data_IF_109076451382
#
_entry.id   IF_109076451382
#
_cell.length_a   1.000
_cell.length_b   1.000
_cell.length_c   1.000
_cell.angle_alpha   90.00
_cell.angle_beta   90.00
_cell.angle_gamma   90.00
#
_symmetry.space_group_name_H-M   'P 1'
#
loop_
_entity.id
_entity.type
_entity.pdbx_description
1 polymer ?
#
# COMPACT_ATOMS: atom_id res chain seq x y z
N UNK A 1 39.11 9.83 -19.99
CA UNK A 1 38.38 10.08 -18.58
C UNK A 1 37.77 9.00 -18.65
N UNK A 2 37.54 7.43 -18.36
CA UNK A 2 36.69 6.48 -18.19
C UNK A 2 35.43 6.68 -17.24
N UNK A 3 34.64 6.81 -17.61
CA UNK A 3 33.61 6.32 -17.63
C UNK A 3 32.97 5.77 -16.55
N UNK A 4 33.28 5.27 -14.93
CA UNK A 4 33.19 4.51 -14.54
C UNK A 4 31.66 4.27 -14.59
N UNK A 5 30.83 2.98 -15.26
CA UNK A 5 29.89 2.63 -15.29
C UNK A 5 29.91 1.84 -13.96
N UNK A 6 29.30 2.70 -12.29
CA UNK A 6 28.91 1.79 -11.51
C UNK A 6 27.61 1.25 -12.11
N UNK A 7 27.19 -0.20 -12.32
CA UNK A 7 26.00 -0.35 -12.23
C UNK A 7 25.60 -0.40 -11.19
N UNK A 8 24.21 0.89 -11.20
CA UNK A 8 23.65 0.90 -9.84
C UNK A 8 22.97 -0.28 -9.71
N UNK A 9 23.45 -1.22 -8.48
CA UNK A 9 23.12 -2.34 -7.67
C UNK A 9 21.38 -1.92 -7.35
N UNK A 10 20.72 -0.81 -7.58
CA UNK A 10 19.26 -0.87 -7.10
C UNK A 10 19.32 0.16 -8.26
N UNK A 11 17.54 0.25 -8.39
CA UNK A 11 17.34 1.02 -9.47
C UNK A 11 15.59 1.08 -9.03
N UNK A 12 14.90 2.32 -9.09
CA UNK A 12 13.72 3.05 -9.41
C UNK A 12 12.54 1.58 -9.77
N UNK A 13 11.79 1.54 -9.15
CA UNK A 13 11.02 0.40 -9.69
C UNK A 13 11.16 -0.61 -10.56
N UNK A 14 12.35 -1.12 -10.09
CA UNK A 14 12.95 -2.48 -10.62
C UNK A 14 12.01 -3.85 -10.76
N UNK A 15 11.58 -4.03 -11.69
CA UNK A 15 10.59 -5.80 -11.38
C UNK A 15 11.57 -6.40 -11.09
N UNK A 16 13.00 -6.65 -10.30
CA UNK A 16 13.10 -7.42 -9.74
C UNK A 16 14.05 -7.20 -8.51
N UNK A 17 13.53 -7.82 -7.32
CA UNK A 17 13.93 -6.94 -6.18
C UNK A 17 14.80 -8.53 -5.84
N UNK A 18 15.10 -8.51 -4.35
CA UNK A 18 16.43 -9.67 -4.26
C UNK A 18 15.36 -10.87 -3.95
N UNK A 19 14.19 -10.68 -2.76
CA UNK A 19 13.29 -12.09 -3.10
C UNK A 19 12.28 -12.04 -3.86
N UNK A 20 11.76 -11.25 -4.53
CA UNK A 20 10.89 -11.79 -5.54
C UNK A 20 11.33 -10.79 -7.20
N UNK A 21 10.53 -11.70 -8.20
CA UNK A 21 10.42 -10.76 -9.18
C UNK A 21 9.19 -9.85 -9.18
N UNK A 22 8.59 -8.62 -9.75
CA UNK A 22 7.63 -8.25 -9.70
C UNK A 22 6.68 -8.23 -11.08
N UNK A 23 6.21 -8.95 -11.56
CA UNK A 23 5.27 -9.75 -12.48
C UNK A 23 4.38 -8.85 -13.48
N UNK A 24 4.11 -7.68 -12.13
CA UNK A 24 2.75 -6.47 -13.15
C UNK A 24 2.28 -5.52 -11.76
N UNK A 25 2.37 -4.75 -11.91
CA UNK A 25 1.60 -3.67 -10.90
C UNK A 25 0.68 -2.35 -11.39
N UNK A 26 -0.03 -2.36 -10.88
CA UNK A 26 -1.29 -0.82 -11.64
C UNK A 26 -1.93 -1.40 -12.38
N UNK A 27 -2.37 -3.32 -12.27
CA UNK A 27 -2.91 -3.64 -13.81
C UNK A 27 -4.35 -2.64 -14.34
N UNK A 28 -4.77 -2.32 -15.37
CA UNK A 28 -5.41 -1.68 -15.90
C UNK A 28 -6.22 -2.05 -17.15
N UNK A 29 -7.23 -3.14 -16.38
CA UNK A 29 -8.13 -4.20 -17.27
C UNK A 29 -9.37 -3.04 -16.78
N UNK A 30 -10.23 -2.22 -18.24
CA UNK A 30 -10.94 -1.78 -18.38
C UNK A 30 -12.43 -2.48 -18.84
N UNK A 31 -13.22 -2.81 -18.70
CA UNK A 31 -14.84 -2.83 -19.15
C UNK A 31 -15.75 -1.98 -19.91
N UNK A 32 -16.48 -1.62 -20.49
CA UNK A 32 -17.83 -0.71 -20.78
C UNK A 32 -17.85 0.20 -19.75
N UNK A 33 -17.92 -0.10 -18.83
CA UNK A 33 -18.02 1.50 -17.47
C UNK A 33 -16.67 2.07 -16.82
N UNK A 34 -15.77 1.15 -17.72
CA UNK A 34 -14.13 1.61 -17.05
C UNK A 34 -13.15 0.92 -16.60
N UNK A 35 -12.72 1.78 -15.24
CA UNK A 35 -11.63 0.63 -14.78
C UNK A 35 -12.04 -0.67 -13.89
N UNK A 36 -12.21 -1.69 -14.43
CA UNK A 36 -12.65 -2.63 -13.46
C UNK A 36 -12.26 -2.54 -11.87
N UNK A 37 -10.80 -2.54 -11.60
CA UNK A 37 -10.54 -2.03 -10.43
C UNK A 37 -11.10 -1.20 -9.10
N UNK A 38 -11.93 0.01 -9.82
CA UNK A 38 -12.88 1.37 -9.50
C UNK A 38 -13.91 0.77 -8.67
N UNK A 39 -14.44 -0.60 -9.00
CA UNK A 39 -15.63 -1.61 -8.24
C UNK A 39 -15.16 -2.04 -6.84
N UNK A 40 -13.66 -2.05 -6.93
CA UNK A 40 -13.18 -2.74 -5.53
C UNK A 40 -12.42 -1.61 -4.71
N UNK A 41 -12.72 -0.57 -4.81
CA UNK A 41 -12.30 0.96 -4.04
C UNK A 41 -13.49 1.28 -2.45
N UNK A 42 -12.71 2.29 -1.75
CA UNK A 42 -13.89 2.74 -0.55
C UNK A 42 -14.89 3.80 -1.18
N UNK A 43 -14.53 4.43 -2.38
CA UNK A 43 -15.35 4.93 -3.28
C UNK A 43 -16.46 3.99 -3.52
N UNK A 44 -16.05 2.84 -4.19
CA UNK A 44 -17.13 1.75 -4.60
C UNK A 44 -17.96 1.07 -3.40
N UNK A 45 -17.28 0.90 -1.97
CA UNK A 45 -18.43 0.68 -1.02
C UNK A 45 -19.41 1.83 -0.74
N UNK A 46 -18.46 3.04 -0.67
CA UNK A 46 -19.48 4.45 0.08
C UNK A 46 -20.40 4.58 -0.51
N UNK A 47 -20.61 4.46 -2.41
CA UNK A 47 -21.74 4.01 -3.41
C UNK A 47 -22.56 3.39 -3.71
N UNK A 48 -22.66 2.26 -2.64
CA UNK A 48 -23.19 0.92 -2.26
C UNK A 48 -23.99 0.98 -1.32
N UNK A 49 -23.31 1.60 -0.16
CA UNK A 49 -23.90 2.35 1.08
C UNK A 49 -24.48 3.29 0.88
N UNK A 50 -24.39 3.99 0.29
CA UNK A 50 -25.59 5.40 -0.41
C UNK A 50 -26.73 4.08 -0.92
N UNK A 51 -26.63 3.74 -1.88
CA UNK A 51 -27.33 3.29 -2.79
C UNK A 51 -28.51 2.26 -1.65
N UNK A 52 -27.97 1.27 -1.11
CA UNK A 52 -29.18 0.74 0.27
C UNK A 52 -29.77 1.84 1.32
N UNK A 53 -28.88 2.88 1.48
CA UNK A 53 -29.58 4.07 2.34
C UNK A 53 -30.70 4.77 1.61
N UNK A 54 -30.85 4.96 0.06
CA UNK A 54 -31.22 5.69 -0.36
C UNK A 54 -32.72 5.46 0.31
N UNK A 55 -33.41 4.17 -0.40
CA UNK A 55 -34.93 3.91 0.03
C UNK A 55 -35.14 4.96 1.93
N UNK A 56 -34.45 4.00 2.85
CA UNK A 56 -34.56 4.63 3.98
C UNK A 56 -34.99 6.08 3.99
N UNK A 57 -33.83 6.84 3.63
CA UNK A 57 -33.83 8.10 3.54
C UNK A 57 -34.96 8.67 2.98
N UNK A 58 -35.59 8.39 1.75
CA UNK A 58 -37.31 8.43 1.38
C UNK A 58 -38.20 8.30 2.58
N UNK A 59 -38.37 7.74 3.13
CA UNK A 59 -38.74 7.10 4.60
C UNK A 59 -38.54 8.25 5.47
N UNK A 60 -37.30 9.07 5.41
CA UNK A 60 -37.21 9.44 6.92
C UNK A 60 -36.76 8.21 8.15
N UNK A 61 -36.29 7.23 7.56
CA UNK A 61 -35.50 6.28 8.40
C UNK A 61 -34.08 5.40 8.47
N UNK A 62 -34.00 6.52 7.95
CA UNK A 62 -32.15 6.11 7.87
C UNK A 62 -32.01 5.91 8.76
N UNK A 63 -31.10 4.57 9.40
CA UNK A 63 -30.39 4.74 10.43
C UNK A 63 -29.02 5.33 10.89
N UNK A 64 -28.43 5.51 9.80
CA UNK A 64 -27.15 6.61 10.20
C UNK A 64 -27.76 8.24 9.54
N UNK A 65 -28.66 8.66 9.74
CA UNK A 65 -29.57 10.07 9.34
C UNK A 65 -29.19 10.69 8.28
N UNK A 66 -28.70 11.85 8.53
CA UNK A 66 -29.06 12.58 7.31
C UNK A 66 -26.79 12.66 6.94
N UNK A 67 -25.94 11.97 7.95
CA UNK A 67 -24.88 11.84 7.42
C UNK A 67 -24.32 10.97 6.31
N UNK A 68 -23.54 11.82 5.23
CA UNK A 68 -23.18 11.57 3.91
C UNK A 68 -22.37 10.03 3.84
N UNK A 69 -22.79 9.19 3.35
CA UNK A 69 -22.01 8.01 3.33
C UNK A 69 -20.73 7.81 3.37
N UNK A 70 -19.99 8.86 3.05
CA UNK A 70 -18.13 9.34 3.16
C UNK A 70 -17.94 9.99 4.39
N UNK A 71 -18.75 10.38 5.13
CA UNK A 71 -18.33 10.57 6.32
C UNK A 71 -18.81 9.82 7.69
N UNK A 72 -19.77 8.83 7.74
CA UNK A 72 -19.85 7.67 8.34
C UNK A 72 -18.53 7.27 8.83
N UNK A 73 -18.12 7.36 10.74
CA UNK A 73 -16.75 6.70 10.52
C UNK A 73 -16.94 5.02 10.62
N UNK A 74 -15.54 4.71 10.33
CA UNK A 74 -15.74 3.00 10.50
C UNK A 74 -16.31 2.08 11.40
N UNK A 75 -15.60 3.18 12.81
CA UNK A 75 -16.28 2.77 14.20
C UNK A 75 -17.93 2.54 13.90
N UNK A 76 -18.15 3.24 13.47
CA UNK A 76 -19.90 3.64 13.64
C UNK A 76 -20.85 2.48 12.44
N UNK A 77 -20.21 2.45 11.28
CA UNK A 77 -20.00 1.10 10.50
C UNK A 77 -20.00 -0.22 11.18
N UNK A 78 -18.85 -0.53 11.97
CA UNK A 78 -18.75 -1.61 12.95
C UNK A 78 -19.58 -1.83 13.85
N UNK A 79 -20.11 -0.88 14.38
CA UNK A 79 -21.41 -0.81 15.52
C UNK A 79 -22.35 -1.50 15.07
N UNK A 80 -22.52 -0.86 13.72
CA UNK A 80 -24.03 -1.30 12.99
C UNK A 80 -24.25 -2.79 12.79
N UNK A 81 -22.80 -3.74 12.90
CA UNK A 81 -23.61 -5.41 12.81
C UNK A 81 -24.22 -5.58 14.42
N UNK A 82 -23.46 -5.31 15.61
CA UNK A 82 -24.34 -5.54 16.58
C UNK A 82 -25.50 -4.91 17.11
N UNK A 83 -26.12 -3.79 16.64
CA UNK A 83 -27.11 -3.04 16.85
C UNK A 83 -28.35 -3.71 16.96
N UNK A 84 -28.96 -3.17 17.86
CA UNK A 84 -30.75 -3.60 17.85
C UNK A 84 -31.32 -3.02 16.90
N UNK A 85 -30.99 -1.92 15.99
CA UNK A 85 -31.91 -1.32 14.90
C UNK A 85 -31.61 -1.86 13.55
N UNK A 86 -32.56 -3.17 13.07
CA UNK A 86 -32.19 -4.28 12.23
C UNK A 86 -31.90 -3.85 10.87
N UNK A 87 -32.68 -2.25 10.72
CA UNK A 87 -32.31 -1.05 9.35
C UNK A 87 -30.74 -1.01 9.72
N UNK A 88 -30.07 -0.66 10.43
CA UNK A 88 -28.65 -0.34 10.65
C UNK A 88 -27.71 -1.59 10.65
N UNK A 89 -28.31 -3.01 11.24
CA UNK A 89 -27.58 -4.03 10.75
C UNK A 89 -27.75 -4.87 9.40
N UNK A 90 -29.24 -4.69 8.63
CA UNK A 90 -29.45 -5.25 7.19
C UNK A 90 -28.71 -4.33 5.96
N UNK A 91 -28.81 -2.73 6.50
CA UNK A 91 -27.61 -2.14 5.22
C UNK A 91 -26.53 -2.57 5.33
N UNK A 92 -25.72 -2.58 6.61
CA UNK A 92 -24.40 -2.76 6.60
C UNK A 92 -23.97 -4.14 6.19
N UNK A 93 -24.54 -5.24 6.68
CA UNK A 93 -24.61 -6.81 5.82
C UNK A 93 -25.05 -6.66 4.14
N UNK A 94 -25.67 -5.72 4.13
CA UNK A 94 -25.99 -5.69 2.34
C UNK A 94 -24.93 -5.22 1.86
N UNK A 95 -24.65 -4.07 2.40
CA UNK A 95 -23.30 -3.06 1.47
C UNK A 95 -21.63 -4.34 2.03
N UNK A 96 -21.47 -5.06 3.00
CA UNK A 96 -20.74 -6.59 2.84
C UNK A 96 -21.24 -7.22 1.75
N UNK A 97 -22.32 -7.19 1.54
CA UNK A 97 -22.50 -8.62 0.82
C UNK A 97 -21.81 -8.32 -1.18
N UNK A 98 -22.92 -7.37 -1.29
CA UNK A 98 -22.52 -6.30 -3.01
C UNK A 98 -20.96 -6.02 -3.39
N UNK A 99 -20.20 -5.05 -2.00
CA UNK A 99 -19.04 -5.41 -2.40
C UNK A 99 -18.14 -6.42 -2.48
N UNK A 100 -18.94 -7.79 -1.42
CA UNK A 100 -18.01 -8.69 -1.52
C UNK A 100 -17.82 -9.61 -3.40
N UNK A 101 -19.18 -9.08 -3.75
CA UNK A 101 -19.50 -9.93 -5.33
C UNK A 101 -18.63 -8.83 -6.14
N UNK A 102 -18.51 -7.44 -6.02
CA UNK A 102 -17.74 -6.70 -6.55
C UNK A 102 -16.32 -6.95 -6.69
N UNK A 103 -15.56 -7.29 -5.57
CA UNK A 103 -14.20 -8.03 -5.29
C UNK A 103 -13.97 -8.87 -5.38
N UNK A 104 -14.86 -10.15 -5.87
CA UNK A 104 -14.21 -11.62 -5.89
C UNK A 104 -14.36 -11.16 -7.90
N UNK A 105 -15.08 -10.53 -8.56
CA UNK A 105 -15.41 -9.91 -10.01
C UNK A 105 -14.24 -9.67 -10.27
N UNK A 106 -13.62 -8.70 -9.34
CA UNK A 106 -12.33 -7.77 -9.98
C UNK A 106 -11.26 -8.60 -9.73
N UNK A 107 -11.20 -9.60 -9.02
CA UNK A 107 -10.32 -10.73 -8.56
C UNK A 107 -10.51 -11.69 -9.65
N UNK A 108 -11.33 -12.32 -9.93
CA UNK A 108 -11.86 -13.05 -11.41
C UNK A 108 -11.26 -12.50 -12.30
N UNK A 109 -11.20 -10.84 -12.95
CA UNK A 109 -10.57 -10.84 -13.82
C UNK A 109 -9.09 -10.52 -13.94
N UNK A 110 -8.76 -10.26 -12.57
CA UNK A 110 -7.03 -10.40 -12.73
C UNK A 110 -6.61 -11.39 -12.91
N UNK A 111 -7.15 -12.52 -12.47
CA UNK A 111 -6.41 -14.01 -12.62
C UNK A 111 -6.54 -14.13 -13.91
N UNK A 112 -7.37 -13.83 -14.98
CA UNK A 112 -7.51 -14.05 -16.56
C UNK A 112 -6.56 -13.61 -17.23
N UNK A 113 -5.75 -12.29 -16.47
CA UNK A 113 -4.91 -11.52 -17.54
C UNK A 113 -3.33 -12.60 -17.00
N UNK A 114 -3.07 -12.71 -18.23
CA UNK A 114 -1.63 -12.80 -18.71
C UNK A 114 -1.02 -13.39 -17.22
N UNK A 115 -0.43 -11.86 -16.78
CA UNK A 115 0.66 -11.86 -15.55
C UNK A 115 0.08 -11.45 -14.36
N UNK A 116 -1.31 -12.15 -14.58
CA UNK A 116 -1.85 -12.33 -13.36
C UNK A 116 -1.96 -13.74 -12.99
N UNK A 117 -2.25 -14.76 -14.00
CA UNK A 117 -2.68 -15.76 -14.15
C UNK A 117 -1.79 -16.91 -13.05
N UNK A 118 -2.24 -18.02 -12.85
CA UNK A 118 -1.41 -18.84 -11.48
C UNK A 118 -0.97 -18.57 -10.18
N UNK A 119 -1.78 -17.25 -10.14
CA UNK A 119 -1.83 -17.04 -8.69
C UNK A 119 -2.09 -17.01 -7.91
N UNK A 120 -1.38 -18.05 -7.09
CA UNK A 120 -2.03 -19.22 -5.86
C UNK A 120 -2.66 -18.01 -4.49
N UNK A 121 -1.48 -16.78 -4.08
CA UNK A 121 -2.27 -16.43 -2.52
C UNK A 121 -2.37 -14.95 -2.92
N UNK A 122 -3.10 -14.16 -2.68
CA UNK A 122 -3.66 -12.80 -2.96
C UNK A 122 -3.65 -11.53 -1.44
N UNK A 123 -2.92 -11.03 -0.82
CA UNK A 123 -3.03 -10.36 0.35
C UNK A 123 -3.56 -9.30 -0.05
N UNK A 124 -4.68 -8.47 0.69
CA UNK A 124 -5.54 -7.72 0.73
C UNK A 124 -5.44 -6.58 2.16
N UNK A 125 -4.79 -5.30 1.82
CA UNK A 125 -4.38 -4.63 2.49
C UNK A 125 -4.64 -3.47 1.84
N UNK A 126 -4.72 -1.91 2.60
CA UNK A 126 -5.32 -0.63 2.69
C UNK A 126 -6.09 -0.52 3.40
N UNK A 127 -6.64 0.93 3.78
CA UNK A 127 -6.97 1.35 4.89
C UNK A 127 -8.45 0.90 5.24
N UNK A 128 -9.54 0.08 4.45
CA UNK A 128 -10.28 -0.52 4.62
C UNK A 128 -10.44 -1.82 5.29
N UNK A 129 -8.96 -2.20 5.10
CA UNK A 129 -9.15 -3.75 5.65
C UNK A 129 -9.19 -3.72 7.71
N UNK A 130 -8.70 -2.39 8.18
CA UNK A 130 -8.58 -2.27 9.98
C UNK A 130 -10.34 -2.33 10.06
N UNK A 131 -11.36 -2.20 9.69
CA UNK A 131 -12.52 -2.39 9.80
C UNK A 131 -13.05 -3.71 10.26
N UNK A 132 -14.26 -4.23 10.99
CA UNK A 132 -15.22 -5.20 10.85
C UNK A 132 -15.44 -5.68 9.49
N UNK A 133 -15.95 -4.38 9.05
CA UNK A 133 -16.81 -4.45 7.61
C UNK A 133 -15.72 -4.77 6.29
N UNK A 134 -14.48 -4.60 6.36
CA UNK A 134 -13.77 -4.76 5.99
C UNK A 134 -13.18 -6.02 5.24
N UNK A 135 -12.56 -6.49 6.69
CA UNK A 135 -12.41 -7.94 7.17
C UNK A 135 -13.53 -8.60 6.54
N UNK A 136 -14.57 -8.63 6.73
CA UNK A 136 -15.92 -9.76 6.68
C UNK A 136 -16.00 -9.45 5.10
N UNK A 137 -16.00 -8.26 4.37
CA UNK A 137 -15.92 -7.73 2.47
C UNK A 137 -14.79 -8.78 2.43
N UNK A 138 -13.84 -8.52 2.47
CA UNK A 138 -12.50 -10.00 2.07
C UNK A 138 -12.75 -11.23 2.22
N UNK A 139 -13.25 -11.31 3.26
CA UNK A 139 -13.86 -12.92 3.83
C UNK A 139 -14.83 -13.34 2.76
N UNK A 140 -16.00 -12.61 2.53
CA UNK A 140 -16.79 -12.60 1.69
C UNK A 140 -16.23 -12.83 0.12
N UNK A 141 -15.21 -11.91 -0.38
CA UNK A 141 -14.76 -12.65 -1.56
C UNK A 141 -14.21 -13.62 -1.58
N UNK A 142 -13.44 -13.87 -0.75
CA UNK A 142 -12.81 -15.30 -0.72
C UNK A 142 -13.65 -16.33 -0.32
N UNK A 143 -14.80 -16.28 -0.02
CA UNK A 143 -15.99 -17.55 0.64
C UNK A 143 -16.52 -17.64 -1.59
N UNK A 144 -16.84 -16.73 -1.81
CA UNK A 144 -17.37 -16.49 -3.51
C UNK A 144 -16.50 -17.47 -4.21
N UNK A 145 -14.97 -16.49 -4.42
CA UNK A 145 -13.91 -17.19 -5.18
C UNK A 145 -13.79 -19.03 -4.88
N UNK A 146 -13.74 -19.74 -3.78
CA UNK A 146 -14.13 -20.94 -3.63
C UNK A 146 -15.07 -21.50 -3.82
N UNK A 147 -16.14 -21.16 -3.85
CA UNK A 147 -17.70 -21.45 -4.18
C UNK A 147 -17.67 -21.99 -5.71
N UNK A 148 -16.99 -20.96 -6.43
CA UNK A 148 -16.47 -21.08 -7.92
C UNK A 148 -15.24 -21.94 -8.18
N UNK A 149 -15.07 -22.56 -7.81
CA UNK A 149 -13.53 -23.75 -7.84
C UNK A 149 -12.50 -22.98 -7.80
N UNK A 150 -12.43 -21.13 -7.95
CA UNK A 150 -11.00 -21.02 -7.96
C UNK A 150 -10.02 -21.05 -6.61
N UNK A 151 -8.97 -21.74 -7.40
CA UNK A 151 -7.92 -21.99 -6.05
C UNK A 151 -7.06 -20.68 -6.06
N UNK A 152 -7.57 -19.89 -5.01
CA UNK A 152 -6.49 -18.69 -4.50
C UNK A 152 -7.20 -18.56 -3.53
N UNK A 153 -5.92 -18.38 -2.46
CA UNK A 153 -6.08 -18.09 -0.96
C UNK A 153 -6.00 -16.15 -1.13
N UNK A 154 -7.36 -15.77 -0.08
CA UNK A 154 -7.81 -15.00 0.02
C UNK A 154 -7.34 -14.24 1.63
N UNK A 155 -6.28 -13.77 1.55
CA UNK A 155 -5.68 -13.61 2.97
C UNK A 155 -6.11 -11.71 3.41
N UNK A 156 -6.29 -11.36 4.69
CA UNK A 156 -5.94 -9.70 5.08
C UNK A 156 -4.46 -9.94 5.18
N UNK A 157 -3.70 -8.34 4.93
CA UNK A 157 -2.42 -8.02 4.99
C UNK A 157 -2.48 -8.17 6.59
N UNK A 158 -1.21 -8.97 6.82
CA UNK A 158 -0.65 -8.86 8.85
C UNK A 158 -0.36 -7.91 9.21
N UNK A 159 0.57 -6.91 8.84
CA UNK A 159 0.54 -5.88 9.07
C UNK A 159 -0.33 -4.45 9.10
N UNK A 160 -0.48 -3.59 10.02
CA UNK A 160 -1.63 -2.60 9.90
C UNK A 160 -1.53 -1.77 9.05
N UNK A 161 -2.18 -1.39 8.28
CA UNK A 161 -2.39 -1.00 7.23
C UNK A 161 -1.73 0.53 7.31
N UNK A 162 -1.41 1.18 8.19
CA UNK A 162 -0.86 2.49 7.97
C UNK A 162 1.04 2.42 8.54
N UNK A 163 1.21 0.90 8.58
CA UNK A 163 2.94 0.19 9.00
C UNK A 163 3.31 -0.65 7.71
N UNK A 164 2.79 -1.78 7.20
CA UNK A 164 2.81 -2.18 5.72
C UNK A 164 3.43 -1.66 5.16
N UNK A 165 3.40 -0.42 4.78
CA UNK A 165 3.65 0.92 3.78
C UNK A 165 5.44 0.71 4.17
N UNK A 166 5.39 1.00 5.44
CA UNK A 166 7.03 1.53 6.30
C UNK A 166 7.68 0.25 5.98
N UNK A 167 7.03 -0.95 6.68
CA UNK A 167 7.64 -2.23 6.93
C UNK A 167 8.20 -2.90 5.50
N UNK A 168 7.49 -2.86 4.51
CA UNK A 168 7.55 -3.70 3.49
C UNK A 168 9.14 -2.68 2.61
N UNK A 169 9.22 -1.68 3.12
CA UNK A 169 10.70 -0.76 2.67
C UNK A 169 11.89 -1.40 2.58
N UNK A 170 11.63 -2.28 3.61
CA UNK A 170 13.19 -3.07 4.14
C UNK A 170 13.47 -4.06 3.29
N UNK A 171 12.64 -4.39 2.37
CA UNK A 171 12.95 -5.21 1.46
C UNK A 171 13.09 -4.88 -0.29
N UNK A 172 12.75 -3.76 -0.02
CA UNK A 172 13.69 -3.09 -1.38
C UNK A 172 15.11 -3.08 -2.10
N UNK A 173 15.79 -3.64 -1.10
CA UNK A 173 17.38 -3.60 -0.87
C UNK A 173 17.59 -5.06 -0.29
N UNK A 174 18.89 -5.25 -1.22
CA UNK A 174 19.88 -6.43 -0.21
C UNK A 174 19.78 -6.47 1.28
N UNK A 175 19.84 -7.40 2.06
CA UNK A 175 20.24 -7.32 3.33
C UNK A 175 21.04 -6.96 3.75
N UNK A 176 22.16 -7.32 3.08
CA UNK A 176 23.58 -6.77 3.13
C UNK A 176 24.21 -5.42 3.44
N UNK A 177 23.25 -4.62 2.47
CA UNK A 177 23.25 -3.13 2.62
C UNK A 177 22.99 -2.39 4.03
N UNK A 178 22.21 -3.39 4.89
CA UNK A 178 21.75 -2.72 6.35
C UNK A 178 22.43 -3.75 7.48
N UNK A 179 24.03 -4.33 7.40
CA UNK A 179 24.41 -4.97 8.02
C UNK A 179 24.88 -4.47 9.41
N UNK A 180 25.69 -3.14 8.79
CA UNK A 180 26.20 -2.36 9.97
C UNK A 180 24.89 -1.19 10.59
N UNK A 181 23.79 -1.33 10.09
CA UNK A 181 22.69 -0.75 10.88
C UNK A 181 21.33 -1.42 11.02
N UNK A 182 20.72 -0.85 12.62
CA UNK A 182 19.59 -1.60 13.66
C UNK A 182 18.01 -1.16 12.52
N UNK A 183 18.40 -0.02 11.89
CA UNK A 183 17.11 0.99 11.27
C UNK A 183 17.31 1.26 9.84
N UNK A 184 16.03 1.68 9.02
CA UNK A 184 15.66 2.13 8.16
C UNK A 184 15.06 3.75 7.99
N UNK A 185 14.75 4.51 7.09
CA UNK A 185 14.49 5.28 6.82
C UNK A 185 12.51 4.91 5.84
N UNK A 186 11.29 4.97 6.10
CA UNK A 186 10.86 4.71 5.24
C UNK A 186 9.72 5.65 5.20
N UNK A 187 9.08 5.66 4.08
CA UNK A 187 7.89 6.73 3.39
C UNK A 187 7.18 5.86 2.52
N UNK A 188 5.75 5.84 3.31
CA UNK A 188 4.46 5.36 2.37
C UNK A 188 3.56 6.78 1.85
N UNK A 189 3.28 6.94 0.74
CA UNK A 189 3.01 7.94 -0.09
C UNK A 189 1.62 7.80 -0.48
N UNK A 190 0.21 7.97 -0.13
CA UNK A 190 -1.01 7.90 -0.36
C UNK A 190 -1.68 9.25 -1.13
N UNK A 191 -2.71 8.84 -2.04
CA UNK A 191 -3.27 9.81 -1.95
C UNK A 191 -4.42 10.83 -1.70
N UNK A 192 -4.17 10.70 0.08
CA UNK A 192 -4.99 11.24 0.85
C UNK A 192 -3.55 11.79 2.14
N UNK A 193 -2.80 10.52 2.15
CA UNK A 193 -1.81 10.80 3.49
C UNK A 193 -0.35 10.36 2.88
N UNK A 194 0.72 11.25 3.64
CA UNK A 194 2.01 10.72 3.40
C UNK A 194 2.40 10.61 5.13
N UNK A 195 2.99 8.72 4.71
CA UNK A 195 3.74 8.20 5.78
C UNK A 195 4.66 8.22 6.05
N UNK A 196 6.26 8.89 7.48
CA UNK A 196 7.46 9.22 7.36
C UNK A 196 7.71 7.83 8.58
N UNK A 197 8.52 7.07 8.50
CA UNK A 197 8.95 6.54 9.97
C UNK A 197 10.11 5.92 9.80
N UNK A 198 10.67 5.16 11.57
CA UNK A 198 11.96 4.30 11.81
C UNK A 198 11.14 3.14 11.59
N UNK A 199 12.25 2.43 11.05
CA UNK A 199 11.36 1.01 10.44
C UNK A 199 12.68 0.10 11.35
N UNK A 200 12.73 -0.31 12.81
CA UNK A 200 13.77 -1.59 13.17
C UNK A 200 13.82 -2.61 12.25
N UNK A 201 15.40 -3.09 12.31
CA UNK A 201 14.94 -4.11 10.77
C UNK A 201 15.13 -5.76 11.86
N UNK A 202 15.55 -6.04 12.86
CA UNK A 202 15.50 -6.51 14.10
C UNK A 202 16.15 -7.61 13.07
N UNK A 203 16.73 -7.78 12.60
CA UNK A 203 17.98 -8.90 11.57
C UNK A 203 18.41 -10.06 12.85
N UNK A 204 18.77 -9.32 13.67
CA UNK A 204 19.39 -10.07 14.88
C UNK A 204 18.41 -11.37 15.64
N UNK A 205 17.04 -11.03 15.39
CA UNK A 205 16.05 -11.60 15.76
C UNK A 205 15.83 -12.40 14.60
N UNK A 206 15.31 -12.13 13.31
CA UNK A 206 15.00 -12.65 12.35
C UNK A 206 15.45 -11.98 11.12
N UNK A 207 16.46 -12.77 10.36
CA UNK A 207 17.23 -12.27 9.26
C UNK A 207 16.47 -12.18 7.98
N UNK A 208 15.70 -12.80 7.82
CA UNK A 208 14.71 -12.61 6.73
C UNK A 208 14.16 -11.05 7.24
N UNK A 209 14.12 -10.62 8.21
CA UNK A 209 13.20 -9.26 8.27
C UNK A 209 11.60 -9.59 8.52
N UNK A 210 11.30 -10.94 9.30
CA UNK A 210 9.80 -11.11 9.79
C UNK A 210 9.71 -10.61 10.81
N UNK A 211 10.35 -10.32 11.99
CA UNK A 211 10.58 -9.29 13.01
C UNK A 211 10.61 -7.51 12.67
N UNK A 212 10.68 -7.15 11.52
CA UNK A 212 11.02 -5.59 11.19
C UNK A 212 9.52 -4.95 11.56
N UNK A 213 9.35 -3.55 12.52
CA UNK A 213 8.54 -3.49 13.13
C UNK A 213 8.47 -1.68 12.88
N UNK A 214 7.99 -0.91 13.13
CA UNK A 214 7.61 0.36 12.86
C UNK A 214 8.33 1.03 14.49
N UNK A 215 9.20 1.46 15.02
CA UNK A 215 9.73 2.21 15.98
C UNK A 215 8.80 3.56 16.13
N UNK A 216 8.71 4.59 15.46
CA UNK A 216 8.20 5.60 15.26
C UNK A 216 7.76 6.28 13.80
N UNK A 217 6.69 6.78 13.71
CA UNK A 217 6.06 7.25 12.55
C UNK A 217 5.34 8.62 12.90
N UNK A 218 5.50 9.35 11.42
CA UNK A 218 4.31 10.55 11.31
C UNK A 218 3.89 10.53 10.25
N UNK A 219 2.31 10.96 10.91
CA UNK A 219 1.59 10.78 9.57
C UNK A 219 1.02 11.86 9.07
N UNK A 220 1.07 12.31 8.25
CA UNK A 220 0.05 14.08 7.85
C UNK A 220 -0.76 13.44 6.11
N UNK A 221 -1.88 13.94 6.82
CA UNK A 221 -2.98 13.98 5.69
C UNK A 221 -2.89 14.81 5.34
N UNK A 222 -2.15 15.08 3.74
CA UNK A 222 -1.97 16.40 3.21
C UNK A 222 -3.48 16.58 2.34
N UNK A 223 -4.29 15.59 2.40
CA UNK A 223 -5.10 16.37 1.68
C UNK A 223 -6.49 17.57 2.72
N UNK A 224 -6.22 17.35 3.48
CA UNK A 224 -6.54 18.75 4.50
C UNK A 224 -6.00 19.70 4.40
N UNK A 225 -4.60 19.76 3.85
CA UNK A 225 -3.79 20.91 4.16
C UNK A 225 -3.62 21.76 2.57
N UNK A 226 -4.26 20.49 1.30
CA UNK A 226 -3.91 20.81 0.05
C UNK A 226 -2.58 21.80 -0.23
N UNK A 227 -1.46 21.39 0.08
CA UNK A 227 -0.29 21.93 -0.49
C UNK A 227 -0.15 22.02 -1.82
N UNK A 228 0.53 22.82 -2.36
CA UNK A 228 1.38 22.62 -3.76
C UNK A 228 2.72 21.76 -3.58
N UNK A 229 3.25 20.92 -4.66
CA UNK A 229 4.76 20.23 -4.56
C UNK A 229 5.26 20.57 -3.95
N UNK A 230 6.15 21.73 -3.70
CA UNK A 230 7.63 22.09 -3.23
C UNK A 230 7.08 22.38 -1.73
N UNK A 231 6.20 22.44 -1.25
CA UNK A 231 5.22 22.50 0.00
C UNK A 231 5.23 21.13 0.72
N UNK A 232 4.82 19.95 -0.20
CA UNK A 232 4.46 18.67 0.08
C UNK A 232 6.24 18.30 0.33
N UNK A 233 6.97 18.21 -0.58
CA UNK A 233 8.95 17.64 -0.49
C UNK A 233 9.12 18.23 0.63
N UNK A 234 8.98 19.59 0.84
CA UNK A 234 9.48 20.34 1.92
C UNK A 234 9.13 19.81 3.33
N UNK A 235 7.52 19.27 3.56
CA UNK A 235 7.19 19.13 5.17
C UNK A 235 7.29 17.50 5.09
N UNK A 236 7.62 16.87 3.84
CA UNK A 236 8.25 15.35 4.15
C UNK A 236 9.18 15.22 4.27
N UNK A 237 10.73 15.99 4.03
CA UNK A 237 11.85 16.19 4.68
C UNK A 237 12.01 16.60 5.82
N UNK A 238 11.25 18.05 6.39
CA UNK A 238 10.88 17.93 7.11
C UNK A 238 10.49 16.70 8.51
N UNK A 239 9.96 16.00 8.08
CA UNK A 239 9.35 14.80 8.71
C UNK A 239 10.23 13.81 9.06
N UNK A 240 10.76 13.49 7.75
CA UNK A 240 12.71 12.43 8.03
C UNK A 240 13.02 13.34 8.86
N UNK A 241 13.70 14.36 8.42
CA UNK A 241 14.78 15.35 9.25
C UNK A 241 14.15 15.06 11.08
N UNK A 242 13.16 15.47 11.61
CA UNK A 242 12.75 14.43 12.93
C UNK A 242 12.98 13.67 13.39
N UNK A 243 12.05 12.36 12.39
CA UNK A 243 12.59 10.90 12.56
C UNK A 243 13.87 10.59 12.80
N UNK A 244 15.09 11.07 12.18
CA UNK A 244 16.23 10.51 11.93
C UNK A 244 17.42 11.43 13.09
N UNK A 245 16.63 12.78 13.90
CA UNK A 245 17.08 13.06 15.13
C UNK A 245 17.04 12.34 16.34
N UNK A 246 15.35 11.81 16.02
CA UNK A 246 14.77 11.36 17.27
C UNK A 246 15.10 10.10 17.21
N UNK A 247 15.56 9.17 16.02
CA UNK A 247 16.28 7.59 15.89
C UNK A 247 17.66 7.73 16.52
N UNK A 248 18.36 8.73 16.40
CA UNK A 248 20.11 9.05 16.63
C UNK A 248 19.82 9.65 18.14
N UNK A 249 18.72 9.95 19.01
CA UNK A 249 18.87 10.67 20.15
C UNK A 249 18.69 9.34 21.21
N UNK A 250 17.89 8.47 20.34
CA UNK A 250 17.55 7.07 21.12
C UNK A 250 18.38 6.00 20.72
N UNK A 251 19.53 6.45 20.02
CA UNK A 251 20.80 5.61 19.94
C UNK A 251 21.04 4.06 18.50
N UNK A 252 19.50 4.55 18.00
CA UNK A 252 19.70 3.40 17.01
C UNK A 252 20.61 4.23 15.74
N UNK A 253 20.88 3.52 14.91
CA UNK A 253 21.75 3.55 13.70
C UNK A 253 20.97 3.39 12.18
N UNK A 254 20.16 4.46 12.01
CA UNK A 254 19.61 4.52 10.73
C UNK A 254 20.37 4.04 9.63
N UNK A 255 20.09 3.15 8.48
CA UNK A 255 21.30 3.47 7.51
C UNK A 255 20.86 4.83 6.49
N UNK A 256 22.30 4.48 5.93
CA UNK A 256 21.97 5.79 4.88
C UNK A 256 21.10 5.99 3.78
N UNK A 257 19.83 5.67 3.79
CA UNK A 257 18.40 5.15 3.17
C UNK A 257 17.20 5.28 3.59
N UNK A 258 16.28 5.72 2.63
CA UNK A 258 15.36 6.05 2.68
C UNK A 258 14.28 5.15 1.61
N UNK A 259 13.28 3.78 1.97
CA UNK A 259 12.83 3.22 0.59
C UNK A 259 11.65 4.30 1.02
N UNK A 260 10.99 4.18 -0.12
CA UNK A 260 9.58 4.91 -0.90
C UNK A 260 8.62 4.00 -1.39
N UNK A 261 7.34 4.12 -0.89
CA UNK A 261 6.52 3.29 -1.30
C UNK A 261 5.80 5.15 -2.08
N UNK A 262 5.77 4.71 -3.31
CA UNK A 262 4.97 5.95 -4.11
C UNK A 262 3.69 5.50 -5.24
N UNK A 263 2.36 6.02 -4.81
CA UNK A 263 1.58 5.97 -5.89
C UNK A 263 1.87 6.19 -7.80
N UNK A 264 1.68 5.04 -8.44
CA UNK A 264 2.13 5.55 -10.00
C UNK A 264 3.20 4.57 -10.64
N UNK A 265 3.00 4.72 -11.90
CA UNK A 265 4.08 3.98 -12.85
C UNK A 265 5.26 4.59 -12.31
N UNK A 266 6.50 3.85 -11.70
CA UNK A 266 8.13 4.34 -11.58
C UNK A 266 8.90 3.77 -12.23
N UNK A 267 9.62 5.10 -12.63
CA UNK A 267 10.43 4.93 -14.07
C UNK A 267 12.12 4.43 -13.57
N UNK A 268 12.94 3.92 -13.97
CA UNK A 268 14.11 3.68 -13.45
C UNK A 268 14.79 4.84 -12.83
N UNK A 269 15.13 5.97 -13.36
CA UNK A 269 15.63 7.04 -12.69
C UNK A 269 14.59 8.03 -11.87
N UNK A 270 13.38 7.30 -11.49
CA UNK A 270 12.88 7.90 -10.03
C UNK A 270 11.68 8.81 -10.87
N UNK A 271 11.74 9.18 -12.19
CA UNK A 271 10.28 9.94 -12.31
C UNK A 271 8.94 8.89 -12.45
N UNK A 272 8.12 9.46 -12.51
CA UNK A 272 6.35 8.78 -12.20
C UNK A 272 5.97 9.65 -13.04
N UNK A 273 5.53 8.83 -14.06
CA UNK A 273 5.57 8.40 -15.24
C UNK A 273 3.45 8.64 -15.43
N UNK A 274 2.99 7.91 -14.69
CA UNK A 274 1.57 8.31 -14.74
C UNK A 274 0.88 7.59 -12.86
N UNK A 275 -0.37 7.78 -12.69
CA UNK A 275 -0.81 7.30 -11.66
C UNK A 275 -0.76 8.28 -10.08
N UNK A 276 -0.16 9.31 -10.42
CA UNK A 276 -0.19 10.28 -9.35
C UNK A 276 -1.17 11.47 -8.81
N UNK A 277 -2.27 11.51 -9.64
CA UNK A 277 -2.99 12.31 -9.87
C UNK A 277 -3.73 13.09 -8.54
N UNK A 278 -4.04 11.81 -7.86
CA UNK A 278 -4.04 12.23 -5.97
C UNK A 278 -3.04 12.93 -5.30
N UNK A 279 -1.70 13.08 -5.87
CA UNK A 279 -1.06 13.54 -4.98
C UNK A 279 -0.59 15.18 -4.91
N UNK A 280 -0.15 15.92 -4.13
CA UNK A 280 0.02 17.53 -4.32
C UNK A 280 0.64 18.00 -5.05
N UNK A 281 -0.12 19.10 -6.29
CA UNK A 281 0.14 19.48 -7.42
C UNK A 281 0.50 18.69 -8.77
N UNK A 282 1.35 18.45 -9.48
CA UNK A 282 1.65 17.50 -10.81
C UNK A 282 3.07 16.98 -10.51
N UNK A 283 3.65 16.20 -9.96
CA UNK A 283 4.21 14.91 -9.42
C UNK A 283 4.53 13.58 -10.97
N UNK A 284 3.80 13.97 -11.61
CA UNK A 284 4.22 13.30 -13.37
C UNK A 284 4.79 14.59 -14.18
N UNK A 285 5.26 15.16 -13.69
CA UNK A 285 6.07 16.39 -14.86
C UNK A 285 7.60 15.73 -14.75
N UNK A 286 8.11 15.83 -16.20
CA UNK A 286 9.16 15.67 -16.34
C UNK A 286 10.45 16.53 -15.33
N UNK A 287 10.05 17.74 -14.91
CA UNK A 287 10.77 18.65 -14.38
C UNK A 287 11.16 18.32 -12.76
N UNK A 288 10.73 17.26 -12.52
CA UNK A 288 10.53 16.48 -10.54
C UNK A 288 10.70 14.90 -10.84
N UNK A 289 11.70 14.78 -9.75
CA UNK A 289 12.09 13.90 -9.22
C UNK A 289 12.18 13.77 -7.78
N UNK A 290 11.06 13.44 -7.18
CA UNK A 290 11.05 13.02 -5.85
C UNK A 290 12.36 12.54 -4.71
N UNK A 291 13.04 11.01 -5.24
CA UNK A 291 14.37 11.01 -4.81
C UNK A 291 15.43 12.10 -4.98
N UNK A 292 15.51 12.77 -5.94
CA UNK A 292 16.74 14.03 -5.91
C UNK A 292 16.06 14.59 -4.94
N UNK A 293 15.01 15.37 -5.36
CA UNK A 293 14.76 16.40 -4.19
C UNK A 293 14.81 16.39 -2.84
N UNK A 294 14.63 14.58 -2.07
CA UNK A 294 14.82 14.30 -0.78
C UNK A 294 16.21 14.03 -1.17
N UNK A 295 17.16 13.93 -1.69
CA UNK A 295 18.80 13.78 -1.82
C UNK A 295 19.37 15.48 -1.30
N UNK A 296 18.40 16.55 -2.16
CA UNK A 296 19.30 17.80 -1.91
C UNK A 296 18.81 18.02 -0.50
N UNK A 297 17.59 17.92 -0.11
CA UNK A 297 17.19 18.06 1.47
C UNK A 297 18.33 17.41 2.54
N UNK A 298 18.45 16.21 2.42
CA UNK A 298 18.59 15.02 3.49
C UNK A 298 19.81 14.59 2.46
N UNK A 299 21.57 15.21 2.18
CA UNK A 299 22.53 14.79 1.41
C UNK A 299 23.33 13.60 1.96
N UNK A 300 23.46 13.56 3.24
CA UNK A 300 23.90 12.67 4.17
C UNK A 300 23.35 12.11 5.14
N UNK A 301 23.70 11.12 5.94
CA UNK A 301 22.73 10.12 7.14
C UNK A 301 23.90 9.69 7.58
N UNK A 302 24.34 10.27 8.72
CA UNK A 302 25.41 9.83 9.55
C UNK A 302 26.53 10.46 8.50
N UNK A 303 27.90 9.84 8.35
CA UNK A 303 29.14 10.03 7.24
C UNK A 303 28.83 9.83 5.54
N UNK A 304 27.51 9.36 5.56
CA UNK A 304 27.25 8.83 4.40
C UNK A 304 26.32 9.45 3.34
N UNK A 305 27.00 9.60 1.75
CA UNK A 305 25.59 10.33 1.15
C UNK A 305 24.11 9.04 1.18
N UNK A 306 23.16 9.79 1.56
CA UNK A 306 21.85 9.16 1.49
C UNK A 306 21.63 8.61 0.00
N UNK A 307 21.12 7.57 0.41
CA UNK A 307 20.51 6.91 -0.84
C UNK A 307 19.14 6.72 -0.73
N UNK A 308 18.06 7.25 -1.15
CA UNK A 308 16.34 7.05 -1.87
C UNK A 308 16.25 6.20 -3.08
N UNK A 309 15.32 5.25 -2.79
CA UNK A 309 15.00 4.11 -3.40
C UNK A 309 13.47 4.49 -3.66
N UNK A 310 12.88 4.25 -4.51
CA UNK A 310 11.64 4.41 -4.63
C UNK A 310 10.72 3.40 -5.41
N UNK A 311 9.57 2.82 -4.95
CA UNK A 311 8.92 1.54 -5.81
C UNK A 311 7.01 2.81 -5.70
N UNK A 312 6.77 1.59 -6.53
CA UNK A 312 4.84 1.62 -6.17
C UNK A 312 4.78 1.25 -5.03
N UNK A 313 3.72 2.29 -4.17
CA UNK A 313 2.98 1.84 -3.00
C UNK A 313 2.27 0.66 -2.81
N UNK A 314 1.47 -0.02 -3.87
CA UNK A 314 1.10 -1.27 -3.80
C UNK A 314 2.47 -2.53 -3.55
N UNK A 315 3.10 -2.43 -4.56
CA UNK A 315 4.28 -3.11 -4.54
C UNK A 315 5.05 -3.14 -2.84
N UNK A 316 5.36 -1.32 -2.79
CA UNK A 316 5.94 -1.56 -1.43
C UNK A 316 5.40 -2.53 -0.39
N UNK A 317 3.68 -1.76 -0.04
CA UNK A 317 2.68 -2.68 0.81
C UNK A 317 2.86 -3.94 1.09
N UNK A 318 2.72 -4.78 -0.07
CA UNK A 318 2.76 -6.03 -1.02
C UNK A 318 4.41 -6.28 -0.14
N UNK A 319 5.20 -5.89 -0.33
CA UNK A 319 6.78 -6.28 0.14
C UNK A 319 6.98 -6.93 1.72
N UNK A 320 6.29 -6.20 2.16
CA UNK A 320 5.60 -6.50 3.88
C UNK A 320 5.35 -8.20 4.15
N UNK A 321 4.77 -8.10 3.22
CA UNK A 321 4.31 -10.20 2.89
C UNK A 321 5.28 -11.01 2.42
N UNK A 322 6.36 -10.58 1.98
CA UNK A 322 7.62 -11.35 1.72
C UNK A 322 7.76 -12.73 2.58
N UNK A 323 8.27 -12.42 3.86
CA UNK A 323 8.85 -13.46 4.63
C UNK A 323 7.53 -14.46 4.97
N UNK A 324 6.44 -14.02 4.85
CA UNK A 324 5.10 -14.84 4.86
C UNK A 324 4.04 -15.34 3.62
N UNK A 325 4.94 -14.95 2.50
CA UNK A 325 4.51 -15.66 1.18
C UNK A 325 5.54 -16.69 0.67
N UNK A 326 6.52 -17.35 1.17
CA UNK A 326 7.59 -17.87 0.55
C UNK A 326 6.93 -19.29 0.16
N UNK A 327 6.16 -19.84 0.67
CA UNK A 327 5.58 -21.34 0.32
C UNK A 327 4.47 -21.15 -1.42
N UNK A 328 4.08 -19.94 -1.64
CA UNK A 328 3.32 -20.01 -2.81
C UNK A 328 4.68 -19.24 -4.06
N UNK A 329 4.58 -19.82 -5.11
CA UNK A 329 5.13 -19.43 -6.02
C UNK A 329 5.02 -18.11 -6.88
N UNK A 330 3.70 -17.76 -6.53
CA UNK A 330 2.63 -16.79 -7.15
C UNK A 330 1.89 -16.34 -6.36
N UNK A 331 2.28 -14.82 -6.14
CA UNK A 331 1.41 -14.25 -5.18
C UNK A 331 0.95 -12.64 -5.41
N UNK A 332 -0.02 -12.26 -5.18
CA UNK A 332 -0.44 -10.65 -4.96
C UNK A 332 -1.09 -9.99 -3.97
N UNK A 333 -0.83 -8.81 -3.97
CA UNK A 333 -1.73 -7.79 -3.17
C UNK A 333 -2.79 -7.13 -3.82
N UNK A 334 -3.47 -6.86 -2.97
CA UNK A 334 -4.38 -5.78 -3.58
C UNK A 334 -5.03 -4.48 -2.23
N UNK A 335 -4.40 -3.32 -2.67
CA UNK A 335 -4.76 -2.32 -1.50
C UNK A 335 -5.99 -1.41 -2.07
N UNK A 336 -7.04 -1.55 -0.68
CA UNK A 336 -8.40 -1.12 -0.79
C UNK A 336 -8.32 0.33 0.07
N UNK A 337 -8.25 1.53 -0.88
CA UNK A 337 -7.87 2.86 -0.77
C UNK A 337 -9.05 3.66 -1.51
N UNK A 338 -8.56 5.00 -2.05
CA UNK A 338 -9.08 5.81 -2.56
C UNK A 338 -9.42 5.08 -3.82
N UNK A 339 -8.45 4.38 -4.52
CA UNK A 339 -8.62 3.51 -5.26
C UNK A 339 -8.33 2.17 -5.11
N UNK A 340 -7.98 1.45 -6.05
CA UNK A 340 -7.36 0.13 -5.82
C UNK A 340 -5.70 -0.27 -6.70
N UNK A 341 -5.19 -0.12 -5.60
CA UNK A 341 -3.43 -0.22 -5.84
C UNK A 341 -3.57 -1.88 -5.74
N UNK A 342 -2.92 -2.84 -6.76
CA UNK A 342 -2.46 -3.85 -7.14
C UNK A 342 -0.97 -4.04 -7.78
N UNK A 343 0.08 -5.10 -7.14
CA UNK A 343 1.28 -6.30 -7.76
C UNK A 343 0.89 -7.46 -7.93
N UNK A 344 1.23 -8.13 -8.46
CA UNK A 344 1.77 -9.54 -8.07
C UNK A 344 3.31 -9.77 -8.24
N UNK A 345 3.64 -10.88 -7.46
CA UNK A 345 5.06 -11.14 -7.50
C UNK A 345 4.85 -12.69 -7.41
N UNK A 346 6.24 -12.93 -8.22
CA UNK A 346 7.01 -14.44 -8.33
C UNK A 346 8.25 -14.69 -7.14
N UNK A 347 8.12 -15.62 -6.22
CA UNK A 347 8.99 -15.86 -5.26
C UNK A 347 10.30 -16.25 -6.40
N UNK A 348 11.46 -15.81 -5.85
CA UNK A 348 13.04 -15.83 -6.26
C UNK A 348 13.24 -17.46 -5.74
N UNK A 349 13.45 -18.58 -6.58
CA UNK A 349 13.78 -19.89 -6.04
C UNK A 349 15.26 -19.59 -5.01
N UNK A 350 15.27 -19.74 -4.14
CA UNK A 350 16.41 -19.74 -3.38
C UNK A 350 17.21 -20.98 -3.31
N UNK A 351 17.90 -21.32 -4.84
CA UNK A 351 19.43 -22.48 -5.55
C UNK A 351 18.98 -22.95 -4.40
N UNK A 352 17.62 -23.84 -4.28
CA UNK A 352 17.73 -25.30 -4.01
C UNK A 352 16.73 -25.94 -4.59
N UNK A 353 17.41 -26.23 -5.78
CA UNK A 353 16.97 -27.02 -6.76
C UNK A 353 18.31 -28.04 -7.03
#
# INVERSE_FOLDING_TARGET
MAETKTASIITHGASRLPSVEIDNYNIEIKDDDGFIGDRASKRAFQTILDDLRKPLRKLKKDPFGDVPSAEISKKKLDAAFDSDDGDASGIIQGAVEEFGQQLAGVIKRFLKAKNWKDTEHIVVGGGMRDSKYGARAIGRAGVILKSDGIKVDLQPIRNHPDEAGLIGAVHLAPAWIFQAHDSILAVDIGGTNIRAGVVELNTKKAPDMSKAAVWKKELWRHADDSPKRDEAVKKLAGMLKKLIAAAEKEGFKPAPFIGIGCPGMIEPDGAIDRGAQNLPGNWESSKFNLPSELIEHIPTMGDHDTVVLMHNDAVVQGLSEVPFAQDFKHWGVLTIGTGLGNARFTNRSNGKD
#
